data_IF_349615575537
#
_entry.id   IF_349615575537
#
_cell.length_a   1.000
_cell.length_b   1.000
_cell.length_c   1.000
_cell.angle_alpha   90.00
_cell.angle_beta   90.00
_cell.angle_gamma   90.00
#
_symmetry.space_group_name_H-M   'P 1'
#
loop_
_entity.id
_entity.type
_entity.pdbx_description
1 polymer ?
#
# COMPACT_ATOMS: atom_id res chain seq x y z
N UNK A 1 -8.04 -3.09 -13.86
CA UNK A 1 -6.81 -3.96 -13.45
C UNK A 1 -7.45 -5.32 -13.83
N UNK A 2 -6.77 -6.46 -13.85
CA UNK A 2 -6.99 -8.08 -14.43
C UNK A 2 -7.87 -8.40 -12.64
N UNK A 3 -8.65 -8.83 -13.23
CA UNK A 3 -9.60 -9.69 -11.62
C UNK A 3 -8.54 -10.65 -10.59
N UNK A 4 -7.47 -11.61 -11.79
CA UNK A 4 -6.69 -12.68 -10.85
C UNK A 4 -5.48 -11.55 -10.46
N UNK A 5 -4.73 -10.44 -10.90
CA UNK A 5 -4.51 -9.93 -9.72
C UNK A 5 -4.79 -9.09 -8.58
N UNK A 6 -6.20 -8.91 -8.80
CA UNK A 6 -6.73 -8.01 -7.24
C UNK A 6 -7.10 -9.05 -6.38
N UNK A 7 -7.29 -10.38 -6.51
CA UNK A 7 -7.91 -11.43 -5.82
C UNK A 7 -6.13 -12.08 -5.08
N UNK A 8 -5.36 -11.83 -5.88
CA UNK A 8 -4.24 -12.00 -5.28
C UNK A 8 -3.98 -10.95 -4.10
N UNK A 9 -3.69 -9.86 -4.52
CA UNK A 9 -3.62 -8.45 -3.44
C UNK A 9 -4.22 -8.73 -2.29
N UNK A 10 -5.58 -9.16 -2.39
CA UNK A 10 -6.48 -9.02 -1.51
C UNK A 10 -5.76 -9.87 -0.42
N UNK A 11 -5.06 -11.18 -0.80
CA UNK A 11 -4.91 -11.92 -0.27
C UNK A 11 -3.45 -11.53 0.73
N UNK A 12 -2.58 -10.98 -0.34
CA UNK A 12 -1.23 -10.31 0.21
C UNK A 12 -1.59 -9.11 1.29
N UNK A 13 -2.58 -8.75 1.02
CA UNK A 13 -3.07 -7.67 2.14
C UNK A 13 -3.98 -7.74 3.21
N UNK A 14 -4.33 -9.29 3.35
CA UNK A 14 -5.13 -9.79 4.52
C UNK A 14 -4.37 -8.94 5.95
N UNK A 15 -5.38 -8.45 6.72
CA UNK A 15 -4.94 -7.70 7.93
C UNK A 15 -4.25 -9.12 8.99
N UNK A 16 -4.89 -10.25 9.12
CA UNK A 16 -4.43 -11.21 9.49
C UNK A 16 -3.30 -11.66 9.00
N UNK A 17 -2.21 -11.51 9.78
CA UNK A 17 -0.57 -11.67 9.29
C UNK A 17 -0.37 -13.30 8.59
N UNK A 18 -0.89 -14.39 9.16
CA UNK A 18 -1.02 -15.58 9.04
C UNK A 18 -2.06 -16.09 8.17
N UNK A 19 -2.82 -15.02 7.81
CA UNK A 19 -3.51 -14.79 5.96
C UNK A 19 -2.87 -14.86 4.99
N UNK A 20 -1.58 -14.08 5.14
CA UNK A 20 -0.58 -13.69 3.83
C UNK A 20 -0.53 -14.95 3.30
N UNK A 21 -0.39 -14.75 1.78
CA UNK A 21 0.56 -16.05 1.30
C UNK A 21 1.69 -15.98 1.92
N UNK A 22 2.75 -16.87 1.04
CA UNK A 22 4.15 -16.73 1.38
C UNK A 22 4.47 -16.55 0.12
N UNK A 23 5.68 -16.59 -0.21
CA UNK A 23 6.16 -15.62 -1.15
C UNK A 23 6.40 -16.63 -1.85
N UNK A 24 6.34 -18.00 -1.84
CA UNK A 24 6.28 -19.55 -2.46
C UNK A 24 4.82 -19.36 -3.31
N UNK A 25 3.69 -19.52 -2.49
CA UNK A 25 2.99 -19.50 -3.05
C UNK A 25 2.19 -18.39 -4.14
N UNK A 26 2.31 -16.92 -3.65
CA UNK A 26 2.76 -16.14 -4.63
C UNK A 26 2.92 -15.94 -6.28
N UNK A 27 4.60 -16.74 -6.23
CA UNK A 27 5.27 -17.40 -7.09
C UNK A 27 4.74 -18.21 -7.92
N UNK A 28 4.02 -19.34 -7.74
CA UNK A 28 3.27 -20.34 -7.79
C UNK A 28 1.87 -19.49 -8.49
N UNK A 29 1.40 -18.97 -8.29
CA UNK A 29 0.21 -18.07 -8.77
C UNK A 29 0.41 -16.82 -10.17
N UNK A 30 1.64 -16.94 -9.70
CA UNK A 30 2.28 -15.91 -11.12
C UNK A 30 2.75 -16.93 -11.62
N UNK A 31 3.45 -17.50 -11.89
CA UNK A 31 3.75 -18.50 -13.00
C UNK A 31 2.67 -19.37 -13.55
N UNK A 32 1.30 -19.45 -13.00
CA UNK A 32 0.23 -19.87 -12.96
C UNK A 32 -0.50 -19.54 -14.67
N UNK A 33 -0.09 -18.05 -14.44
CA UNK A 33 -0.62 -17.19 -15.52
C UNK A 33 0.06 -17.26 -16.50
N UNK A 34 1.41 -17.56 -16.93
CA UNK A 34 2.28 -17.38 -17.66
C UNK A 34 2.09 -18.11 -18.47
N UNK A 35 1.57 -18.99 -18.10
CA UNK A 35 0.88 -20.49 -19.37
C UNK A 35 -0.74 -20.50 -19.30
N UNK A 36 -0.87 -19.01 -19.09
CA UNK A 36 -2.62 -18.97 -19.37
C UNK A 36 -3.17 -17.51 -20.13
N UNK A 37 -2.94 -17.96 -21.55
CA UNK A 37 -3.19 -16.91 -22.38
C UNK A 37 -4.66 -16.09 -22.33
N UNK A 38 -5.31 -16.61 -21.86
CA UNK A 38 -6.92 -15.79 -21.38
C UNK A 38 -6.16 -14.72 -20.33
N UNK A 39 -5.38 -14.91 -19.12
CA UNK A 39 -5.25 -13.92 -18.29
C UNK A 39 -4.38 -13.31 -18.78
N UNK A 40 -3.05 -13.31 -19.45
CA UNK A 40 -1.80 -12.38 -20.32
C UNK A 40 -2.46 -11.29 -21.24
N UNK A 41 -3.74 -12.03 -21.91
CA UNK A 41 -4.44 -11.15 -22.75
C UNK A 41 -5.25 -9.98 -21.73
N UNK A 42 -5.85 -10.25 -20.46
CA UNK A 42 -6.43 -9.16 -19.72
C UNK A 42 -5.33 -8.44 -18.70
N UNK A 43 -4.10 -8.66 -18.86
CA UNK A 43 -3.10 -8.02 -18.83
C UNK A 43 -2.48 -6.65 -19.42
N UNK A 44 -2.10 -7.43 -20.89
CA UNK A 44 -1.81 -6.69 -22.36
C UNK A 44 -3.36 -5.90 -22.36
N UNK A 45 -4.31 -5.81 -22.50
CA UNK A 45 -5.50 -5.02 -22.44
C UNK A 45 -5.77 -3.98 -21.56
N UNK A 46 -5.06 -4.40 -20.67
CA UNK A 46 -5.18 -3.17 -19.38
C UNK A 46 -3.36 -2.08 -19.48
N UNK A 47 -2.69 -2.82 -20.29
CA UNK A 47 -1.77 -1.90 -19.89
C UNK A 47 -1.84 -1.00 -21.33
N UNK A 48 -2.59 -1.35 -22.76
CA UNK A 48 -2.47 0.05 -23.52
C UNK A 48 -4.18 0.40 -22.90
N UNK A 49 -5.10 0.36 -22.49
CA UNK A 49 -5.59 1.36 -21.69
C UNK A 49 -5.15 2.68 -20.69
N UNK A 50 -3.63 2.25 -20.13
CA UNK A 50 -2.78 2.93 -19.40
C UNK A 50 -2.24 4.20 -20.33
N UNK A 51 -1.58 3.62 -21.25
CA UNK A 51 -0.88 4.52 -22.40
C UNK A 51 -1.79 5.91 -22.51
N UNK A 52 -3.51 5.63 -22.99
CA UNK A 52 -4.22 6.54 -23.12
C UNK A 52 -4.64 7.14 -22.24
N UNK A 53 -4.58 6.76 -21.05
CA UNK A 53 -4.84 7.78 -20.32
C UNK A 53 -3.75 8.41 -19.53
N UNK A 54 -2.32 8.40 -20.55
CA UNK A 54 -0.92 8.96 -19.81
C UNK A 54 -1.38 10.73 -19.38
N UNK A 55 -2.22 11.23 -19.53
CA UNK A 55 -2.28 12.51 -18.72
C UNK A 55 -1.98 12.45 -17.21
N UNK A 56 -0.28 12.18 -17.51
CA UNK A 56 0.31 12.55 -16.12
C UNK A 56 -0.08 13.77 -15.61
N UNK A 57 -0.87 14.33 -14.37
CA UNK A 57 -1.03 15.43 -13.73
C UNK A 57 -0.43 16.64 -13.93
N UNK A 58 0.00 17.95 -14.38
CA UNK A 58 1.04 18.89 -14.74
C UNK A 58 1.40 19.18 -13.46
N UNK A 59 0.83 18.79 -12.13
CA UNK A 59 1.73 19.05 -11.28
C UNK A 59 2.55 17.85 -10.15
N UNK A 60 2.10 16.56 -10.86
CA UNK A 60 2.87 15.24 -10.33
C UNK A 60 4.22 15.36 -10.59
N UNK A 61 4.79 15.46 -9.86
CA UNK A 61 6.32 15.24 -9.39
C UNK A 61 6.85 13.57 -8.85
N UNK A 62 6.94 13.19 -9.66
CA UNK A 62 7.52 11.61 -9.11
C UNK A 62 8.82 11.43 -9.29
N UNK A 63 9.58 12.35 -8.72
CA UNK A 63 11.20 11.85 -8.29
C UNK A 63 10.99 11.11 -7.19
N UNK A 64 11.89 9.81 -7.08
CA UNK A 64 12.29 9.09 -6.29
C UNK A 64 13.36 10.54 -5.30
N UNK A 65 13.08 10.28 -4.09
CA UNK A 65 14.31 11.41 -3.26
C UNK A 65 14.56 10.46 -2.30
N UNK A 66 16.00 10.16 -2.33
CA UNK A 66 16.48 9.53 -0.97
C UNK A 66 16.39 10.12 0.31
N UNK A 67 15.72 10.10 1.47
CA UNK A 67 15.26 10.22 2.66
C UNK A 67 16.17 9.76 3.41
N UNK A 68 17.14 10.30 3.88
CA UNK A 68 18.10 10.66 5.20
C UNK A 68 17.81 10.05 6.29
N UNK A 69 18.50 9.32 6.93
CA UNK A 69 17.96 9.13 8.32
C UNK A 69 17.58 10.29 9.59
N UNK A 70 18.75 11.20 9.13
CA UNK A 70 18.12 12.84 9.77
C UNK A 70 17.41 13.09 9.59
N UNK A 71 16.71 13.29 8.05
CA UNK A 71 15.23 13.85 7.65
C UNK A 71 14.08 13.00 8.31
N UNK A 72 14.34 11.58 7.98
CA UNK A 72 13.11 11.33 8.98
C UNK A 72 13.16 11.36 10.09
N UNK A 73 14.32 11.53 10.86
CA UNK A 73 14.26 11.66 12.31
C UNK A 73 13.49 13.35 12.74
N UNK A 74 13.59 14.24 11.39
CA UNK A 74 13.00 15.42 11.35
C UNK A 74 11.58 15.59 10.94
N UNK A 75 10.86 14.55 10.56
CA UNK A 75 9.38 14.34 9.80
C UNK A 75 8.73 13.60 10.95
N UNK A 76 9.77 12.29 11.54
CA UNK A 76 9.16 11.58 12.73
C UNK A 76 9.04 12.77 13.97
N UNK A 77 9.83 12.97 14.63
CA UNK A 77 9.50 14.44 15.60
C UNK A 77 8.63 15.45 15.62
N UNK A 78 8.19 15.88 13.69
CA UNK A 78 6.90 16.51 13.38
C UNK A 78 5.73 15.51 13.30
N UNK A 79 5.52 14.79 12.95
CA UNK A 79 4.71 13.80 12.94
C UNK A 79 3.89 13.10 14.14
N UNK A 80 2.69 14.53 14.65
CA UNK A 80 1.17 13.67 15.24
C UNK A 80 0.61 12.94 14.89
N UNK A 81 1.20 11.08 15.41
CA UNK A 81 -0.22 10.86 15.38
C UNK A 81 -0.98 10.56 16.26
N UNK A 82 -2.26 11.75 15.56
CA UNK A 82 -3.63 11.24 16.43
C UNK A 82 -3.97 10.07 16.72
N UNK A 83 -4.60 9.45 17.15
CA UNK A 83 -6.02 7.96 16.80
C UNK A 83 -6.97 8.89 17.07
N UNK A 84 -7.41 9.98 15.99
CA UNK A 84 -8.83 10.72 16.51
C UNK A 84 -9.11 10.15 14.52
N UNK A 85 -10.84 10.00 15.06
CA UNK A 85 -12.16 9.90 14.30
C UNK A 85 -11.46 11.44 13.09
N UNK A 86 -11.29 10.95 12.04
CA UNK A 86 -10.76 12.30 10.81
C UNK A 86 -12.16 12.56 10.43
N UNK A 87 -12.59 13.46 9.88
CA UNK A 87 -13.70 13.78 8.70
C UNK A 87 -13.70 13.61 7.41
N UNK A 88 -14.63 13.85 6.77
CA UNK A 88 -14.57 14.07 5.26
C UNK A 88 -13.69 15.01 4.75
N UNK A 89 -13.39 16.20 5.82
CA UNK A 89 -12.44 17.58 5.28
C UNK A 89 -11.13 17.08 6.09
N UNK A 90 -10.70 15.94 6.34
CA UNK A 90 -9.39 15.81 7.34
C UNK A 90 -9.36 16.75 8.36
N UNK A 91 -10.26 16.92 9.18
CA UNK A 91 -10.42 17.26 10.24
C UNK A 91 -10.70 16.26 11.80
N UNK A 92 -9.86 16.61 12.72
CA UNK A 92 -9.59 15.52 13.97
C UNK A 92 -10.97 16.10 14.56
N UNK A 93 -11.87 14.96 15.22
CA UNK A 93 -13.20 15.35 15.68
C UNK A 93 -12.74 14.62 16.87
N UNK A 94 -12.06 13.47 17.55
CA UNK A 94 -11.69 13.28 18.85
C UNK A 94 -10.54 12.94 19.25
N UNK A 95 -9.64 13.52 20.08
CA UNK A 95 -8.34 13.18 20.30
C UNK A 95 -8.74 11.98 21.64
N UNK A 96 -8.69 10.53 22.18
CA UNK A 96 -8.50 9.93 23.18
C UNK A 96 -6.56 10.13 23.40
N UNK A 97 -6.78 10.90 24.83
CA UNK A 97 -5.71 11.09 25.52
C UNK A 97 -4.78 9.92 25.49
N UNK A 98 -3.38 10.16 25.43
CA UNK A 98 -1.92 9.43 25.13
C UNK A 98 -1.83 8.43 26.20
N UNK A 99 -1.48 7.21 25.07
CA UNK A 99 -1.12 5.87 25.97
C UNK A 99 0.19 6.19 25.71
N UNK A 100 0.99 6.16 26.99
CA UNK A 100 2.34 6.85 27.00
C UNK A 100 3.50 5.67 26.37
N UNK A 101 4.34 6.04 25.63
CA UNK A 101 5.01 4.80 25.00
C UNK A 101 6.26 3.69 26.04
N UNK A 102 5.80 3.69 27.39
CA UNK A 102 6.32 2.55 28.10
C UNK A 102 5.49 1.39 27.76
N UNK A 103 4.30 1.50 27.52
CA UNK A 103 3.12 0.68 27.21
C UNK A 103 3.58 -0.32 26.38
N UNK A 104 4.60 -0.03 24.82
CA UNK A 104 4.70 -0.59 23.49
C UNK A 104 5.88 -1.51 23.97
N UNK A 105 6.77 -1.19 24.97
CA UNK A 105 7.62 -2.57 25.15
C UNK A 105 7.47 -3.14 25.85
N UNK A 106 6.39 -3.92 26.15
CA UNK A 106 5.48 -5.10 27.40
C UNK A 106 5.53 -5.92 26.16
N UNK A 107 5.03 -5.92 25.25
CA UNK A 107 4.07 -6.55 24.00
C UNK A 107 4.96 -7.45 23.10
N UNK A 108 6.62 -7.06 22.88
CA UNK A 108 7.80 -8.18 22.39
C UNK A 108 7.99 -9.06 23.45
#
# INVERSE_FOLDING_TARGET
MPQNYVDLMKRCWDNDPEKRPMASEIYEVIKSWENNHEILLKFNKFETKLEESGAIHRQAVYTSRFISIKELMTINSQAVCTNGIINDENKIIESQDNIPIERMNKLI
#
